data_IF_745691929317
#
_entry.id   IF_745691929317
#
_cell.length_a   1.000
_cell.length_b   1.000
_cell.length_c   1.000
_cell.angle_alpha   90.00
_cell.angle_beta   90.00
_cell.angle_gamma   90.00
#
_symmetry.space_group_name_H-M   'P 1'
#
loop_
_entity.id
_entity.type
_entity.pdbx_description
1 polymer ?
#
# COMPACT_ATOMS: atom_id res chain seq x y z
N UNK A 1 -12.95 -15.42 6.08
CA UNK A 1 -12.88 -13.83 5.34
C UNK A 1 -11.32 -13.42 5.55
N UNK A 2 -10.56 -13.62 4.61
CA UNK A 2 -9.46 -13.12 4.76
C UNK A 2 -9.15 -11.41 5.09
N UNK A 3 -8.41 -10.66 5.77
CA UNK A 3 -7.90 -9.57 5.94
C UNK A 3 -6.84 -9.71 4.68
N UNK A 4 -7.13 -8.49 3.67
CA UNK A 4 -6.18 -7.84 2.88
C UNK A 4 -5.44 -6.63 3.48
N UNK A 5 -4.49 -6.86 4.17
CA UNK A 5 -3.35 -6.07 4.36
C UNK A 5 -2.31 -4.97 3.59
N UNK A 6 -2.57 -4.03 3.52
CA UNK A 6 -2.19 -3.25 2.31
C UNK A 6 -2.01 -1.27 2.52
N UNK A 7 -0.93 -0.48 1.76
CA UNK A 7 -0.82 0.72 1.84
C UNK A 7 -1.64 1.15 1.03
N UNK A 8 -2.31 2.47 1.39
CA UNK A 8 -2.78 3.71 0.53
C UNK A 8 -2.68 4.59 0.69
N UNK A 9 -2.24 5.75 -0.37
CA UNK A 9 -2.20 7.16 -0.09
C UNK A 9 -3.20 7.62 -1.07
N UNK A 10 -4.19 8.32 -0.09
CA UNK A 10 -5.45 9.38 -0.37
C UNK A 10 -5.21 10.86 -0.40
N UNK A 11 -5.29 11.09 -1.40
CA UNK A 11 -5.31 12.64 -1.70
C UNK A 11 -6.63 13.37 -1.58
N UNK A 12 -7.23 13.93 -0.80
CA UNK A 12 -8.45 14.82 -1.06
C UNK A 12 -8.40 16.02 -1.45
N UNK A 13 -9.37 16.12 -2.33
CA UNK A 13 -9.55 17.83 -3.13
C UNK A 13 -10.66 18.45 -2.61
N UNK A 14 -10.61 19.79 -1.94
CA UNK A 14 -11.59 20.10 -1.06
C UNK A 14 -12.07 21.42 -1.90
N UNK A 15 -13.77 21.63 -2.14
CA UNK A 15 -14.09 23.07 -3.03
C UNK A 15 -15.23 23.30 -1.98
N UNK A 16 -15.64 24.70 -1.41
CA UNK A 16 -16.34 25.03 -0.93
C UNK A 16 -16.45 24.21 0.62
N UNK A 17 -15.57 23.31 0.82
CA UNK A 17 -15.63 23.12 2.24
C UNK A 17 -16.74 21.28 2.00
N UNK A 18 -16.80 21.09 0.55
CA UNK A 18 -16.75 19.67 0.32
C UNK A 18 -16.03 19.42 -0.55
N UNK A 19 -15.65 18.01 -0.93
CA UNK A 19 -14.58 17.11 -1.58
C UNK A 19 -15.23 17.38 -2.71
N UNK A 20 -14.50 17.64 -3.78
CA UNK A 20 -14.40 18.21 -4.92
C UNK A 20 -13.64 17.01 -5.46
N UNK A 21 -12.80 15.98 -5.09
CA UNK A 21 -11.92 14.96 -5.90
C UNK A 21 -11.22 14.13 -4.92
N UNK A 22 -10.91 13.09 -5.64
CA UNK A 22 -10.26 11.95 -4.27
C UNK A 22 -9.31 11.59 -5.41
N UNK A 23 -8.20 10.93 -5.04
CA UNK A 23 -7.19 10.31 -5.83
C UNK A 23 -6.65 9.30 -4.75
N UNK A 24 -6.75 7.60 -5.05
CA UNK A 24 -6.29 7.05 -4.65
C UNK A 24 -5.05 6.29 -5.18
N UNK A 25 -4.15 6.07 -4.40
CA UNK A 25 -2.94 5.29 -4.97
C UNK A 25 -2.73 4.21 -4.07
N UNK A 26 -2.70 3.00 -4.54
CA UNK A 26 -2.95 1.73 -3.44
C UNK A 26 -1.80 0.72 -4.07
N UNK A 27 -1.11 0.21 -3.20
CA UNK A 27 -0.51 -0.93 -3.74
C UNK A 27 -1.10 -2.48 -4.40
N UNK A 28 -1.37 -2.77 -5.46
CA UNK A 28 -2.12 -3.15 -6.11
C UNK A 28 -1.45 -4.25 -6.19
N UNK A 29 0.02 -4.65 -6.72
CA UNK A 29 0.67 -6.06 -6.42
C UNK A 29 0.78 -6.86 -5.33
N UNK A 30 0.54 -6.18 -4.10
CA UNK A 30 0.34 -7.00 -2.65
C UNK A 30 -0.91 -7.15 -2.96
N UNK A 31 -2.20 -6.57 -3.03
CA UNK A 31 -3.43 -7.42 -3.07
C UNK A 31 -3.64 -8.76 -4.16
N UNK A 32 -2.75 -8.27 -4.80
CA UNK A 32 -2.86 -9.55 -5.98
C UNK A 32 -2.29 -10.83 -5.59
N UNK A 33 -1.03 -10.60 -4.61
CA UNK A 33 -0.02 -11.74 -3.95
C UNK A 33 -0.99 -12.24 -3.32
N UNK A 34 -1.84 -11.38 -2.45
CA UNK A 34 -2.54 -11.86 -1.08
C UNK A 34 -3.88 -12.78 -2.19
N UNK A 35 -4.29 -12.78 -2.97
CA UNK A 35 -5.84 -13.31 -3.48
C UNK A 35 -5.00 -14.41 -4.59
N UNK A 36 -3.64 -14.77 -4.33
CA UNK A 36 -3.32 -15.36 -5.35
C UNK A 36 -3.04 -15.43 -6.62
N UNK A 37 -3.35 -14.18 -7.45
CA UNK A 37 -3.62 -13.67 -8.60
C UNK A 37 -2.53 -12.90 -9.38
N UNK A 38 -1.12 -12.90 -8.42
CA UNK A 38 0.03 -12.77 -8.56
C UNK A 38 1.30 -13.38 -7.99
N UNK A 39 2.54 -13.89 -8.47
CA UNK A 39 3.31 -14.75 -7.90
C UNK A 39 4.34 -13.69 -7.35
N UNK A 40 4.65 -13.80 -6.45
CA UNK A 40 5.18 -12.80 -5.59
C UNK A 40 7.01 -12.91 -5.67
N UNK A 41 7.43 -13.78 -6.44
CA UNK A 41 8.98 -14.86 -6.79
C UNK A 41 9.40 -13.22 -7.38
N UNK A 42 10.39 -12.67 -7.42
CA UNK A 42 11.42 -11.87 -8.33
C UNK A 42 10.32 -10.42 -8.66
N UNK A 43 9.41 -10.14 -8.17
CA UNK A 43 8.60 -8.67 -8.62
C UNK A 43 9.17 -7.90 -7.08
N UNK A 44 9.40 -6.48 -7.01
CA UNK A 44 9.59 -5.54 -6.24
C UNK A 44 8.22 -4.98 -5.66
N UNK A 45 7.61 -6.00 -5.13
CA UNK A 45 6.94 -6.04 -4.08
C UNK A 45 6.55 -6.47 -2.76
N UNK A 46 6.67 -5.24 -1.81
CA UNK A 46 6.78 -5.50 -0.27
C UNK A 46 5.97 -5.90 0.45
N UNK A 47 4.31 -6.38 0.16
CA UNK A 47 3.71 -6.71 1.08
C UNK A 47 3.24 -5.85 2.48
N UNK A 48 3.07 -6.52 3.81
CA UNK A 48 2.57 -6.48 4.95
C UNK A 48 3.71 -5.10 5.55
N UNK A 49 5.33 -5.65 5.07
CA UNK A 49 6.43 -4.62 5.61
C UNK A 49 6.35 -2.98 5.53
N UNK A 50 5.30 -3.20 3.99
CA UNK A 50 5.03 -1.41 4.17
C UNK A 50 4.35 -1.14 4.77
N UNK A 51 3.01 -1.44 4.83
CA UNK A 51 2.05 -1.61 6.39
C UNK A 51 2.71 -1.24 7.79
N UNK A 52 3.50 -2.31 7.89
CA UNK A 52 4.31 -1.48 8.92
C UNK A 52 5.28 -0.68 9.72
N UNK A 53 6.11 -0.17 8.21
CA UNK A 53 6.79 0.98 8.01
C UNK A 53 5.72 2.00 8.34
N UNK A 54 4.24 2.18 7.22
CA UNK A 54 3.89 3.62 7.48
C UNK A 54 3.01 3.44 8.89
N UNK A 55 2.63 2.43 10.26
CA UNK A 55 2.41 2.24 11.11
C UNK A 55 3.56 2.72 12.22
N UNK A 56 4.77 2.49 11.99
CA UNK A 56 6.27 3.16 12.75
C UNK A 56 7.22 2.87 11.81
N UNK A 57 7.56 4.08 11.58
CA UNK A 57 8.94 4.15 10.75
C UNK A 57 10.01 3.59 11.17
N UNK A 58 10.06 2.88 12.13
CA UNK A 58 11.45 2.51 12.78
C UNK A 58 11.20 0.99 12.65
N UNK A 59 10.35 0.31 12.38
CA UNK A 59 10.08 -0.86 12.05
C UNK A 59 10.39 -1.78 11.29
N UNK A 60 10.48 -0.88 10.04
CA UNK A 60 11.23 -1.41 8.72
C UNK A 60 12.51 -0.59 8.65
N UNK A 61 13.45 -0.98 7.77
CA UNK A 61 14.60 -0.07 7.33
C UNK A 61 14.37 0.24 5.67
N UNK A 62 14.03 1.43 4.67
CA UNK A 62 13.24 1.98 4.03
C UNK A 62 14.59 1.36 3.08
N UNK A 63 15.36 1.25 2.99
CA UNK A 63 15.83 0.63 1.78
C UNK A 63 16.13 -1.08 1.28
N UNK A 64 15.30 -1.67 2.69
CA UNK A 64 15.22 -3.16 2.45
C UNK A 64 13.40 -3.31 1.52
N UNK A 65 13.20 -2.25 1.51
CA UNK A 65 11.38 -2.33 0.80
C UNK A 65 11.60 -1.33 -0.64
N UNK A 66 12.69 -1.12 -1.41
CA UNK A 66 13.14 -0.51 -2.62
C UNK A 66 13.74 -2.07 -3.23
N UNK A 67 13.66 -3.12 -3.38
CA UNK A 67 14.07 -4.05 -3.81
C UNK A 67 13.98 -4.70 -5.60
#
# INVERSE_FOLDING_TARGET
MTTLTHTALVVVEFEDGRISAERIYWDQASVLIQVGLLDAAGLPATGIEATRKVMDSTAEPSNRLTG
#
